data_IF_432735806812
#
_entry.id   IF_432735806812
#
_cell.length_a   1.000
_cell.length_b   1.000
_cell.length_c   1.000
_cell.angle_alpha   90.00
_cell.angle_beta   90.00
_cell.angle_gamma   90.00
#
_symmetry.space_group_name_H-M   'P 1'
#
loop_
_entity.id
_entity.type
_entity.pdbx_description
1 polymer ?
#
# COMPACT_ATOMS: atom_id res chain seq x y z
N UNK A 1 4.35 -3.97 11.46
CA UNK A 1 3.13 -5.19 11.27
C UNK A 1 1.78 -4.44 10.87
N UNK A 2 2.13 -3.56 10.79
CA UNK A 2 0.47 -2.56 10.53
C UNK A 2 0.92 -1.98 8.94
N UNK A 3 2.47 -1.69 8.84
CA UNK A 3 2.58 -1.20 7.57
C UNK A 3 2.31 -1.77 6.28
N UNK A 4 2.53 -2.84 6.51
CA UNK A 4 2.58 -4.14 4.87
C UNK A 4 1.22 -4.59 4.91
N UNK A 5 0.19 -4.65 6.38
CA UNK A 5 -0.73 -5.25 6.81
C UNK A 5 -1.76 -3.87 5.71
N UNK A 6 -1.53 -2.34 5.96
CA UNK A 6 -1.96 -1.13 5.80
C UNK A 6 -1.77 -1.41 3.96
N UNK A 7 -0.26 -1.49 3.85
CA UNK A 7 -0.40 -1.16 1.94
C UNK A 7 -1.09 -2.26 1.41
N UNK A 8 -1.80 -3.71 2.55
CA UNK A 8 -2.25 -4.68 1.53
C UNK A 8 -3.84 -4.44 1.67
N UNK A 9 -4.28 -3.99 2.90
CA UNK A 9 -5.60 -4.03 3.30
C UNK A 9 -6.57 -2.72 2.25
N UNK A 10 -5.54 -2.14 1.41
CA UNK A 10 -6.56 -0.81 0.79
C UNK A 10 -5.96 -1.67 -0.97
N UNK A 11 -7.25 -1.96 -1.10
CA UNK A 11 -7.08 -2.24 -2.39
C UNK A 11 -6.57 -1.34 -3.46
N UNK A 12 -5.56 -2.11 -4.04
CA UNK A 12 -5.00 -1.20 -5.53
C UNK A 12 -5.58 -1.22 -6.48
N UNK A 13 -7.02 -1.69 -6.58
CA UNK A 13 -7.54 -1.66 -7.87
C UNK A 13 -9.26 -1.09 -7.26
N UNK A 14 -9.00 0.26 -6.69
CA UNK A 14 -10.16 1.21 -5.68
C UNK A 14 -10.84 2.03 -7.32
N UNK A 15 -9.61 2.05 -8.22
CA UNK A 15 -9.84 2.83 -9.26
C UNK A 15 -10.28 2.30 -10.52
N UNK A 16 -11.09 0.54 -10.20
CA UNK A 16 -11.95 -0.43 -10.98
C UNK A 16 -13.63 -0.20 -10.73
N UNK A 17 -14.28 0.65 -8.94
CA UNK A 17 -15.19 1.43 -8.87
C UNK A 17 -15.19 2.33 -8.77
N UNK A 18 -14.59 3.05 -10.03
CA UNK A 18 -15.54 4.92 -10.26
C UNK A 18 -16.34 4.45 -11.16
N UNK A 19 -17.33 3.97 -10.60
CA UNK A 19 -18.90 4.24 -11.75
C UNK A 19 -19.40 5.32 -10.23
N UNK A 20 -20.23 6.47 -11.25
CA UNK A 20 -20.95 7.17 -10.73
C UNK A 20 -21.88 5.97 -9.61
N UNK A 21 -22.01 5.43 -8.83
CA UNK A 21 -22.93 4.70 -7.57
C UNK A 21 -24.13 6.11 -7.56
N UNK A 22 -25.58 5.92 -8.69
CA UNK A 22 -26.32 6.69 -8.43
C UNK A 22 -27.08 5.91 -7.28
N UNK A 23 -26.79 5.77 -6.14
CA UNK A 23 -27.72 5.07 -4.89
C UNK A 23 -28.83 6.19 -4.85
N UNK A 24 -29.95 5.72 -4.14
CA UNK A 24 -30.67 6.58 -3.37
C UNK A 24 -29.70 7.80 -2.66
N UNK A 25 -29.96 9.01 -2.73
CA UNK A 25 -29.43 9.75 -1.89
C UNK A 25 -29.76 10.51 -0.33
N UNK A 26 -30.82 9.57 0.03
CA UNK A 26 -31.31 9.69 1.33
C UNK A 26 -30.63 8.55 2.39
N UNK A 27 -29.34 8.76 2.88
CA UNK A 27 -29.09 7.85 3.82
C UNK A 27 -30.11 8.76 5.24
N UNK A 28 -31.06 8.03 5.66
CA UNK A 28 -32.20 8.21 7.37
C UNK A 28 -30.96 7.94 8.11
N UNK A 29 -31.69 8.70 9.51
CA UNK A 29 -30.90 8.48 10.69
C UNK A 29 -29.38 9.40 10.81
N UNK A 30 -29.01 9.41 12.31
CA UNK A 30 -27.79 9.93 12.66
C UNK A 30 -26.57 9.88 11.73
N UNK A 31 -26.30 8.55 10.72
CA UNK A 31 -25.51 8.99 10.07
C UNK A 31 -25.60 9.79 8.51
N UNK A 32 -27.04 9.95 7.97
CA UNK A 32 -27.25 10.82 7.09
C UNK A 32 -27.33 12.13 7.39
N UNK A 33 -27.23 12.70 8.82
CA UNK A 33 -27.41 14.05 8.93
C UNK A 33 -25.71 14.39 9.61
N UNK A 34 -24.91 13.36 9.88
CA UNK A 34 -23.32 13.41 10.22
C UNK A 34 -22.83 13.56 8.71
N UNK A 35 -22.82 12.59 7.21
CA UNK A 35 -22.61 12.88 5.81
C UNK A 35 -22.97 14.39 5.21
N UNK A 36 -24.23 14.98 5.87
CA UNK A 36 -24.50 16.41 5.37
C UNK A 36 -23.44 17.38 5.79
N UNK A 37 -23.40 16.92 6.77
CA UNK A 37 -22.28 17.80 7.69
C UNK A 37 -20.45 17.76 7.22
N UNK A 38 -20.71 16.31 7.39
CA UNK A 38 -19.13 16.27 6.34
C UNK A 38 -19.22 17.14 4.68
N UNK A 39 -19.89 17.15 4.18
CA UNK A 39 -19.79 17.85 2.66
C UNK A 39 -19.23 19.45 3.28
N UNK A 40 -20.19 19.98 4.27
CA UNK A 40 -20.21 21.46 4.84
C UNK A 40 -18.67 21.27 5.89
N UNK A 41 -17.91 20.77 6.18
CA UNK A 41 -16.43 20.53 6.22
C UNK A 41 -15.67 21.08 5.92
N UNK A 42 -14.76 22.15 6.43
CA UNK A 42 -14.04 23.18 5.23
C UNK A 42 -12.94 22.50 5.52
N UNK A 43 -12.56 22.72 3.95
CA UNK A 43 -11.31 21.58 3.21
C UNK A 43 -9.52 22.11 3.89
N UNK A 44 -9.89 22.32 5.16
CA UNK A 44 -8.59 22.53 5.80
C UNK A 44 -7.76 21.57 5.72
N UNK A 45 -8.51 20.42 6.08
CA UNK A 45 -7.79 18.64 6.35
C UNK A 45 -7.07 18.45 5.15
N UNK A 46 -7.00 18.95 3.87
CA UNK A 46 -6.15 19.03 2.46
C UNK A 46 -5.14 19.91 2.44
N UNK A 47 -5.13 21.19 2.72
CA UNK A 47 -4.52 22.37 2.68
C UNK A 47 -3.20 21.74 3.70
N UNK A 48 -3.38 21.30 5.20
CA UNK A 48 -2.75 20.31 5.50
C UNK A 48 -1.96 19.50 4.89
N UNK A 49 -1.97 18.54 3.98
CA UNK A 49 -1.11 17.81 3.16
C UNK A 49 -0.52 18.13 2.55
N UNK A 50 -0.81 19.55 1.58
CA UNK A 50 -0.05 20.16 0.76
C UNK A 50 1.08 21.06 1.05
N UNK A 51 0.79 21.99 2.36
CA UNK A 51 1.29 22.54 2.80
C UNK A 51 2.45 21.76 4.24
N UNK A 52 1.89 20.89 4.49
CA UNK A 52 3.24 20.18 5.68
C UNK A 52 2.71 20.73 6.85
N UNK A 53 1.79 21.75 7.29
CA UNK A 53 1.15 21.93 8.59
C UNK A 53 0.28 21.67 9.06
N UNK A 54 0.05 20.93 9.82
CA UNK A 54 -1.07 19.94 10.79
C UNK A 54 -0.89 20.80 11.79
N UNK A 55 -2.42 21.23 12.06
CA UNK A 55 -3.02 21.61 13.59
C UNK A 55 -2.56 20.26 14.68
N UNK A 56 -2.09 20.58 15.71
CA UNK A 56 -1.65 20.28 17.00
C UNK A 56 -2.62 19.27 17.44
N UNK A 57 -3.86 19.58 16.63
CA UNK A 57 -5.38 18.43 17.02
C UNK A 57 -5.06 17.12 16.33
N UNK A 58 -5.01 17.21 15.23
CA UNK A 58 -4.32 16.41 14.41
C UNK A 58 -3.22 15.14 14.43
N UNK A 59 -2.35 15.86 15.15
CA UNK A 59 -0.44 15.50 15.21
C UNK A 59 -1.38 14.52 16.81
N UNK A 60 -2.31 14.84 17.70
CA UNK A 60 -2.85 13.55 18.59
C UNK A 60 -3.68 12.95 17.89
N UNK A 61 -3.76 12.97 16.75
CA UNK A 61 -5.06 11.50 16.33
C UNK A 61 -4.31 10.69 16.20
N UNK A 62 -4.56 9.76 17.04
CA UNK A 62 -4.24 7.89 17.28
C UNK A 62 -4.98 7.16 15.63
N UNK A 63 -4.49 6.51 14.57
CA UNK A 63 -5.46 5.93 13.89
C UNK A 63 -6.33 5.06 14.90
N UNK A 64 -7.33 5.04 14.61
CA UNK A 64 -8.49 4.30 15.21
C UNK A 64 -7.78 2.96 14.96
N UNK A 65 -8.50 1.68 15.56
CA UNK A 65 -8.30 0.61 15.02
C UNK A 65 -8.04 0.12 13.35
N UNK A 66 -7.31 -0.31 12.49
CA UNK A 66 -7.56 -1.04 11.83
C UNK A 66 -8.46 -2.11 11.37
N UNK A 67 -9.62 -1.56 11.23
CA UNK A 67 -11.26 -2.78 11.13
C UNK A 67 -10.92 -3.35 9.63
N UNK A 68 -10.19 -4.79 9.98
CA UNK A 68 -9.89 -5.88 9.20
C UNK A 68 -11.45 -6.30 8.64
N UNK A 69 -12.65 -5.92 9.56
CA UNK A 69 -13.78 -6.57 9.00
C UNK A 69 -14.11 -5.82 7.56
N UNK A 70 -13.80 -4.42 7.43
CA UNK A 70 -13.87 -3.93 6.11
C UNK A 70 -13.68 -4.41 4.66
N UNK A 71 -12.49 -4.63 4.62
CA UNK A 71 -11.48 -5.97 3.72
C UNK A 71 -12.59 -6.81 3.14
N UNK A 72 -12.29 -7.93 4.43
CA UNK A 72 -13.75 -9.14 4.21
C UNK A 72 -15.15 -8.59 3.87
N UNK A 73 -15.76 -7.58 4.67
CA UNK A 73 -17.14 -7.17 3.89
C UNK A 73 -16.81 -6.85 2.73
N UNK A 74 -16.08 -6.08 2.03
CA UNK A 74 -15.51 -5.70 0.52
C UNK A 74 -15.72 -7.17 -0.39
N UNK A 75 -14.85 -7.96 0.29
CA UNK A 75 -14.32 -9.12 -0.87
C UNK A 75 -15.80 -10.30 -0.57
N UNK A 76 -15.94 -10.45 0.23
CA UNK A 76 -17.78 -11.00 0.48
C UNK A 76 -18.52 -10.60 -0.80
N UNK A 77 -19.00 -9.27 -0.27
CA UNK A 77 -20.15 -8.47 -1.29
C UNK A 77 -19.46 -8.73 -2.83
N UNK A 78 -18.13 -8.48 -3.41
CA UNK A 78 -17.46 -8.76 -4.68
C UNK A 78 -17.96 -10.59 -4.70
N UNK A 79 -17.97 -11.08 -4.04
CA UNK A 79 -17.59 -12.69 -4.17
C UNK A 79 -19.47 -13.27 -4.64
N UNK A 80 -19.87 -12.48 -3.67
CA UNK A 80 -21.87 -12.88 -3.62
C UNK A 80 -21.67 -11.65 -5.22
N UNK A 81 -21.38 -10.63 -5.20
CA UNK A 81 -21.88 -10.02 -6.70
C UNK A 81 -21.38 -10.93 -8.05
N UNK A 82 -20.02 -11.63 -7.67
CA UNK A 82 -19.93 -12.35 -9.01
C UNK A 82 -20.60 -13.54 -9.08
N UNK A 83 -21.33 -14.47 -8.10
CA UNK A 83 -22.30 -15.86 -8.20
C UNK A 83 -24.01 -15.29 -8.39
N UNK A 84 -23.63 -14.20 -8.17
CA UNK A 84 -25.64 -13.32 -8.60
C UNK A 84 -25.19 -13.03 -10.10
N UNK A 85 -24.62 -12.89 -10.53
CA UNK A 85 -24.36 -11.92 -11.69
C UNK A 85 -24.08 -13.57 -13.14
N UNK A 86 -25.27 -13.54 -14.30
CA UNK A 86 -25.32 -14.43 -15.24
C UNK A 86 -23.75 -14.68 -15.98
N UNK A 87 -23.94 -13.09 -16.55
CA UNK A 87 -22.71 -12.63 -17.28
C UNK A 87 -21.91 -11.68 -16.72
N UNK A 88 -20.84 -11.92 -16.14
CA UNK A 88 -19.83 -11.09 -15.17
C UNK A 88 -19.17 -9.90 -16.11
N UNK A 89 -18.66 -9.13 -16.00
CA UNK A 89 -17.97 -8.21 -17.09
C UNK A 89 -16.37 -8.73 -16.68
N UNK A 90 -15.36 -8.16 -17.48
CA UNK A 90 -14.17 -8.42 -17.37
C UNK A 90 -13.33 -8.02 -16.41
N UNK A 91 -13.97 -6.79 -16.22
CA UNK A 91 -13.26 -5.78 -14.67
C UNK A 91 -13.80 -6.72 -13.13
N UNK A 92 -15.41 -7.33 -13.23
CA UNK A 92 -15.79 -7.89 -12.83
C UNK A 92 -14.85 -9.29 -11.87
N UNK A 93 -14.47 -10.47 -13.30
CA UNK A 93 -13.50 -11.61 -13.30
C UNK A 93 -12.18 -11.22 -12.85
N UNK A 94 -11.54 -10.32 -13.17
CA UNK A 94 -10.14 -9.90 -12.88
C UNK A 94 -10.15 -9.76 -11.42
N UNK A 95 -11.14 -8.91 -10.70
CA UNK A 95 -11.25 -8.51 -9.44
C UNK A 95 -11.39 -9.87 -8.71
N UNK A 96 -12.77 -11.20 -9.04
CA UNK A 96 -12.25 -12.32 -8.47
C UNK A 96 -11.05 -13.23 -8.16
N UNK A 97 -10.21 -12.91 -9.62
CA UNK A 97 -9.22 -13.56 -9.76
C UNK A 97 -7.86 -12.73 -9.14
N UNK A 98 -8.09 -11.26 -8.24
CA UNK A 98 -6.79 -10.92 -7.74
C UNK A 98 -7.60 -11.29 -6.46
N UNK A 99 -9.13 -11.27 -5.82
CA UNK A 99 -8.98 -11.97 -4.73
C UNK A 99 -8.95 -13.26 -4.31
N UNK A 100 -8.96 -13.86 -5.24
CA UNK A 100 -8.81 -15.91 -4.88
C UNK A 100 -7.39 -16.13 -5.02
N UNK A 101 -6.68 -15.55 -6.28
CA UNK A 101 -5.15 -15.85 -6.29
C UNK A 101 -4.04 -14.71 -5.64
N UNK A 102 -4.36 -13.64 -5.72
CA UNK A 102 -3.18 -12.89 -4.91
C UNK A 102 -3.53 -12.26 -3.36
N UNK A 103 -4.84 -12.05 -3.60
CA UNK A 103 -4.99 -11.40 -1.84
C UNK A 103 -5.03 -12.12 -0.65
N UNK A 104 -6.13 -13.20 -1.05
CA UNK A 104 -6.42 -13.99 -0.11
C UNK A 104 -5.18 -14.87 0.42
N UNK A 105 -4.15 -15.67 -0.46
CA UNK A 105 -3.51 -16.43 -0.24
C UNK A 105 -2.40 -15.37 0.55
N UNK A 106 -2.15 -14.49 0.02
CA UNK A 106 -0.88 -13.22 0.64
C UNK A 106 -1.40 -12.66 2.34
N UNK A 107 -2.84 -12.81 2.26
CA UNK A 107 -3.52 -12.32 3.48
C UNK A 107 -3.08 -13.69 4.64
N UNK A 108 -3.61 -14.59 4.15
CA UNK A 108 -3.22 -16.02 4.89
C UNK A 108 -1.83 -16.20 5.42
N UNK A 109 -0.66 -15.88 4.31
CA UNK A 109 0.51 -15.97 4.45
C UNK A 109 0.89 -15.24 5.68
N UNK A 110 0.85 -13.61 5.26
CA UNK A 110 1.18 -12.57 6.45
C UNK A 110 0.26 -13.06 8.01
N UNK A 111 -0.88 -13.97 8.23
CA UNK A 111 -1.60 -14.25 9.10
C UNK A 111 -0.33 -15.18 10.01
N UNK A 112 0.31 -16.35 9.36
CA UNK A 112 0.92 -17.34 9.48
C UNK A 112 2.16 -17.15 9.69
N UNK A 113 2.78 -15.97 8.90
CA UNK A 113 4.36 -15.09 9.65
C UNK A 113 4.03 -14.40 9.65
N UNK A 114 3.42 -14.11 10.73
CA UNK A 114 3.45 -11.84 10.85
C UNK A 114 4.48 -11.47 11.16
N UNK A 115 5.58 -12.02 11.32
CA UNK A 115 7.12 -11.37 11.43
C UNK A 115 7.88 -10.18 10.51
N UNK A 116 7.93 -9.37 10.78
CA UNK A 116 8.41 -8.16 9.95
C UNK A 116 9.88 -8.85 8.95
N UNK A 117 10.87 -9.75 9.73
CA UNK A 117 11.44 -10.69 8.80
C UNK A 117 11.21 -11.20 7.76
N UNK A 118 9.73 -11.53 7.57
CA UNK A 118 9.24 -12.61 6.44
C UNK A 118 8.34 -11.52 5.37
N UNK A 119 8.75 -10.08 5.81
CA UNK A 119 8.30 -9.07 4.76
C UNK A 119 8.56 -9.53 3.35
N UNK A 120 9.80 -9.70 3.27
CA UNK A 120 10.55 -9.63 1.44
C UNK A 120 9.72 -11.09 0.99
N UNK A 121 9.16 -12.36 2.27
CA UNK A 121 8.95 -13.62 1.07
C UNK A 121 7.27 -13.44 1.20
N UNK A 122 6.49 -12.40 1.60
CA UNK A 122 5.38 -11.69 1.32
C UNK A 122 5.02 -10.95 0.33
N UNK A 123 5.99 -9.91 0.12
CA UNK A 123 5.71 -9.21 -1.10
C UNK A 123 6.37 -10.00 -2.47
N UNK A 124 7.58 -11.11 -2.08
CA UNK A 124 7.69 -11.74 -3.57
C UNK A 124 6.82 -12.37 -3.73
N UNK A 125 5.79 -13.19 -2.32
CA UNK A 125 4.48 -13.82 -2.63
C UNK A 125 3.40 -12.66 -3.45
N UNK A 126 3.41 -12.15 -3.07
CA UNK A 126 2.29 -11.19 -3.65
C UNK A 126 2.43 -10.53 -4.92
N UNK A 127 3.61 -9.93 -5.38
CA UNK A 127 4.05 -9.90 -6.41
C UNK A 127 4.31 -11.18 -7.50
N UNK A 128 4.70 -12.76 -7.27
CA UNK A 128 4.83 -13.45 -8.28
C UNK A 128 3.22 -13.82 -8.31
N UNK A 129 2.93 -13.43 -6.92
CA UNK A 129 1.42 -13.89 -7.10
C UNK A 129 0.20 -13.40 -8.50
N UNK A 130 0.73 -11.79 -8.27
CA UNK A 130 0.23 -10.75 -9.09
C UNK A 130 0.51 -10.91 -10.97
N UNK A 131 1.58 -11.42 -10.86
CA UNK A 131 1.94 -12.07 -12.27
C UNK A 131 0.76 -12.79 -13.08
N UNK A 132 0.42 -13.33 -12.76
CA UNK A 132 -1.38 -13.65 -13.34
C UNK A 132 -2.61 -12.83 -14.05
N UNK A 133 -2.00 -11.61 -12.74
CA UNK A 133 -3.21 -10.66 -13.15
C UNK A 133 -2.67 -9.67 -15.11
N UNK A 134 -3.15 -9.07 -15.72
CA UNK A 134 -3.31 -7.94 -16.18
C UNK A 134 -2.53 -6.51 -16.44
N UNK A 135 -1.61 -6.53 -17.08
CA UNK A 135 -0.49 -5.36 -16.96
C UNK A 135 -0.87 -4.43 -16.17
N UNK A 136 -1.94 -3.67 -16.71
CA UNK A 136 -2.37 -2.22 -16.13
C UNK A 136 -2.91 -2.59 -14.50
N UNK A 137 -2.91 -3.50 -13.65
CA UNK A 137 -2.89 -3.74 -12.57
C UNK A 137 -1.41 -4.39 -11.72
N UNK A 138 -0.39 -4.54 -11.73
CA UNK A 138 0.24 -4.89 -11.36
C UNK A 138 1.69 -3.60 -10.92
N UNK A 139 1.75 -2.32 -11.56
CA UNK A 139 2.06 -1.41 -11.05
C UNK A 139 2.53 -0.87 -9.94
N UNK A 140 0.98 -0.91 -9.11
CA UNK A 140 0.55 -0.16 -7.88
C UNK A 140 1.39 -0.74 -6.68
N UNK A 141 1.79 -2.54 -6.83
CA UNK A 141 2.29 -3.08 -6.21
C UNK A 141 3.98 -3.48 -5.32
N UNK A 142 4.30 -2.51 -6.43
CA UNK A 142 6.12 -2.36 -6.10
C UNK A 142 6.36 -1.09 -5.89
N UNK A 143 5.90 -0.11 -4.90
CA UNK A 143 6.44 0.90 -3.91
C UNK A 143 7.83 0.06 -3.89
N UNK A 144 8.93 1.55 -4.09
CA UNK A 144 10.17 1.62 -3.99
C UNK A 144 10.40 1.55 -2.46
N UNK A 145 9.77 2.56 -1.07
CA UNK A 145 9.73 2.18 0.16
C UNK A 145 10.00 0.82 0.78
N UNK A 146 8.61 0.05 0.14
CA UNK A 146 7.90 -1.21 0.42
C UNK A 146 9.36 -2.20 -0.07
N UNK A 147 10.22 -1.98 -0.71
CA UNK A 147 10.89 -2.77 -1.39
C UNK A 147 12.10 -2.98 -0.68
N UNK A 148 12.42 -1.72 0.00
CA UNK A 148 13.77 -1.44 0.82
C UNK A 148 13.13 -1.79 1.96
N UNK A 149 12.30 -1.66 3.03
CA UNK A 149 11.74 -2.63 4.03
C UNK A 149 11.94 -3.95 3.91
N UNK A 150 11.54 -4.49 3.22
CA UNK A 150 12.23 -5.99 2.72
C UNK A 150 13.25 -6.64 2.72
N UNK A 151 14.25 -5.56 1.48
CA UNK A 151 15.06 -6.17 1.62
C UNK A 151 16.25 -6.12 2.66
N UNK A 152 16.11 -4.97 3.14
CA UNK A 152 16.81 -5.08 4.89
C UNK A 152 16.52 -5.99 5.99
N UNK A 153 15.34 -6.84 5.27
CA UNK A 153 15.04 -7.97 6.16
C UNK A 153 15.58 -9.33 5.65
N UNK A 154 16.21 -9.19 4.58
CA UNK A 154 16.81 -10.27 3.64
C UNK A 154 17.71 -11.15 4.68
N UNK A 155 17.51 -12.47 4.63
CA UNK A 155 18.39 -13.46 4.71
C UNK A 155 20.01 -13.35 4.49
N UNK A 156 20.24 -12.59 3.23
CA UNK A 156 21.14 -12.68 2.61
C UNK A 156 21.82 -11.15 2.47
N UNK A 157 23.13 -11.15 3.54
CA UNK A 157 23.97 -9.83 4.23
C UNK A 157 24.33 -9.18 3.20
N UNK A 158 24.20 -8.88 1.49
CA UNK A 158 24.83 -8.10 0.37
C UNK A 158 23.63 -7.57 0.39
N UNK A 159 22.22 -8.34 0.19
CA UNK A 159 20.60 -7.55 0.35
C UNK A 159 20.33 -6.29 1.38
N UNK A 160 20.69 -6.77 2.27
CA UNK A 160 20.73 -5.81 4.14
C UNK A 160 21.64 -4.72 3.24
N UNK A 161 22.68 -5.00 2.97
CA UNK A 161 23.86 -3.66 3.05
C UNK A 161 23.24 -3.09 1.76
N UNK A 162 22.95 -3.58 0.80
CA UNK A 162 22.26 -2.72 -0.33
C UNK A 162 21.36 -1.46 0.22
N UNK A 163 20.45 -2.47 0.43
CA UNK A 163 19.02 -1.34 1.26
C UNK A 163 19.84 -0.35 2.18
N UNK A 164 20.77 -0.72 3.40
CA UNK A 164 20.92 0.53 3.83
C UNK A 164 21.48 1.16 3.64
N UNK A 165 22.73 1.07 2.04
CA UNK A 165 23.17 2.01 1.80
C UNK A 165 22.05 2.82 0.96
N UNK A 166 21.20 2.63 -0.01
CA UNK A 166 19.96 3.49 -0.27
C UNK A 166 19.30 4.09 0.34
N UNK A 167 19.35 3.75 1.43
CA UNK A 167 17.95 4.60 2.16
C UNK A 167 19.12 5.47 2.81
N UNK A 168 20.54 5.59 3.05
CA UNK A 168 21.06 6.24 3.62
C UNK A 168 21.33 7.25 3.04
N UNK A 169 21.78 7.20 1.38
CA UNK A 169 21.56 8.18 0.32
C UNK A 169 21.00 9.03 0.02
N UNK A 170 19.49 8.05 0.21
CA UNK A 170 18.10 8.76 0.30
C UNK A 170 17.90 9.96 1.12
N UNK A 171 18.27 9.58 2.31
CA UNK A 171 18.19 10.54 3.19
C UNK A 171 19.34 11.80 3.03
N UNK A 172 20.04 11.41 2.59
CA UNK A 172 21.78 12.61 2.53
C UNK A 172 20.82 13.70 1.09
N UNK A 173 19.87 12.94 0.15
CA UNK A 173 19.71 13.65 -0.95
C UNK A 173 18.08 14.14 -1.01
N UNK A 174 17.84 13.72 0.22
CA UNK A 174 16.80 14.22 0.59
C UNK A 174 16.42 15.96 0.50
N UNK A 175 15.22 16.50 0.29
CA UNK A 175 15.03 18.18 -0.20
C UNK A 175 14.95 19.00 0.74
N UNK A 176 16.07 19.72 0.61
CA UNK A 176 16.04 20.95 1.53
C UNK A 176 14.73 21.25 1.59
N UNK A 177 13.69 21.21 2.86
CA UNK A 177 12.91 21.51 3.37
C UNK A 177 11.41 20.64 3.21
N UNK A 178 10.25 21.46 3.37
CA UNK A 178 9.07 20.78 3.55
C UNK A 178 8.48 20.18 2.18
N UNK A 179 9.04 20.09 1.12
CA UNK A 179 8.49 19.08 0.32
C UNK A 179 7.66 17.94 0.30
N UNK A 180 6.83 17.60 -0.66
CA UNK A 180 5.65 16.59 -0.19
C UNK A 180 6.34 15.59 -0.55
N UNK A 181 6.46 14.71 -0.62
CA UNK A 181 6.80 13.23 -0.97
C UNK A 181 5.93 13.26 -2.53
N UNK A 182 6.99 12.80 -3.49
CA UNK A 182 5.92 12.34 -4.89
C UNK A 182 5.78 10.81 -4.73
N UNK A 183 4.62 10.48 -4.31
CA UNK A 183 4.16 8.70 -4.93
C UNK A 183 4.81 8.62 -6.21
N UNK A 184 6.04 7.93 -6.36
CA UNK A 184 6.36 7.29 -8.05
C UNK A 184 6.19 6.20 -7.98
N UNK A 185 5.43 5.28 -9.10
CA UNK A 185 5.16 4.12 -9.27
C UNK A 185 6.03 3.61 -10.14
N UNK A 186 7.54 3.10 -9.75
CA UNK A 186 8.36 2.27 -10.63
C UNK A 186 7.89 1.28 -11.78
N UNK A 187 8.10 0.85 -13.07
CA UNK A 187 8.02 0.24 -13.83
C UNK A 187 8.71 -1.53 -13.18
N UNK A 188 7.62 -2.26 -13.45
CA UNK A 188 7.96 -3.70 -12.43
C UNK A 188 8.54 -3.98 -13.70
N UNK A 189 9.70 -5.39 -14.00
CA UNK A 189 9.87 -6.38 -14.24
C UNK A 189 9.92 -7.75 -13.61
N UNK A 190 8.83 -8.04 -14.52
CA UNK A 190 8.35 -9.28 -13.92
C UNK A 190 9.14 -10.64 -14.22
N UNK A 191 10.04 -10.62 -15.31
CA UNK A 191 11.38 -10.87 -15.51
C UNK A 191 12.00 -11.40 -14.59
N UNK A 192 12.20 -10.76 -13.50
CA UNK A 192 13.00 -10.98 -12.21
C UNK A 192 13.18 -11.97 -11.55
N UNK A 193 13.87 -12.89 -11.56
CA UNK A 193 14.31 -13.55 -10.71
C UNK A 193 14.65 -13.60 -8.88
N UNK A 194 14.73 -12.40 -8.72
CA UNK A 194 14.58 -11.75 -7.41
C UNK A 194 14.24 -10.09 -6.78
N UNK A 195 13.85 -9.74 -5.89
CA UNK A 195 13.46 -8.67 -5.16
C UNK A 195 14.19 -7.64 -5.55
N UNK A 196 15.69 -7.64 -5.98
CA UNK A 196 16.57 -6.83 -5.85
C UNK A 196 16.23 -5.92 -7.78
N UNK A 197 16.38 -7.06 -8.32
CA UNK A 197 16.21 -6.63 -10.05
C UNK A 197 14.41 -6.37 -10.37
N UNK A 198 13.79 -6.47 -9.63
CA UNK A 198 12.37 -5.87 -9.53
C UNK A 198 11.90 -4.63 -10.08
N UNK A 199 13.00 -3.84 -9.97
CA UNK A 199 12.31 -2.25 -10.20
C UNK A 199 13.74 -1.96 -10.93
N UNK A 200 14.08 -0.42 -12.06
CA UNK A 200 15.18 -0.28 -12.27
C UNK A 200 15.10 1.25 -11.32
N UNK A 201 16.29 0.92 -10.11
CA UNK A 201 16.02 1.97 -9.00
C UNK A 201 16.93 3.06 -9.83
N UNK A 202 18.18 3.50 -10.63
CA UNK A 202 18.20 4.27 -11.05
C UNK A 202 17.28 5.53 -12.13
N UNK A 203 15.74 4.60 -12.57
CA UNK A 203 14.71 5.98 -13.60
C UNK A 203 14.17 6.46 -12.27
N UNK A 204 14.49 6.75 -10.79
CA UNK A 204 13.52 7.46 -10.29
C UNK A 204 14.11 7.66 -8.49
N UNK A 205 13.42 9.10 -7.94
CA UNK A 205 14.36 9.33 -7.27
C UNK A 205 13.33 8.73 -5.61
N UNK A 206 14.90 8.07 -5.09
CA UNK A 206 14.22 6.76 -4.04
C UNK A 206 14.38 7.82 -2.71
N UNK A 207 12.71 7.44 -2.02
CA UNK A 207 12.43 8.35 -0.72
C UNK A 207 12.61 7.51 0.01
N UNK A 208 13.51 7.21 1.42
CA UNK A 208 13.63 6.89 2.79
C UNK A 208 12.30 6.49 3.41
N UNK A 209 11.98 4.75 3.61
CA UNK A 209 10.67 4.54 3.61
C UNK A 209 10.69 5.21 5.29
N UNK A 210 9.30 6.18 4.99
CA UNK A 210 8.51 6.56 6.56
C UNK A 210 8.97 6.25 7.56
N UNK A 211 8.65 4.98 8.25
CA UNK A 211 8.52 4.06 9.18
C UNK A 211 10.50 4.09 9.58
N UNK A 212 10.72 4.25 9.35
CA UNK A 212 12.67 4.37 9.32
C UNK A 212 13.31 5.88 9.43
N UNK A 213 12.25 6.77 9.35
CA UNK A 213 12.29 8.13 9.81
C UNK A 213 12.80 8.83 11.22
N UNK A 214 12.67 7.91 12.40
CA UNK A 214 13.13 8.15 13.07
C UNK A 214 14.85 7.19 13.89
N UNK A 215 14.99 6.49 13.14
CA UNK A 215 15.70 5.68 12.94
C UNK A 215 17.48 6.48 12.57
N UNK A 216 18.28 6.29 13.42
CA UNK A 216 19.36 6.85 12.92
C UNK A 216 19.70 6.26 11.62
N UNK A 217 21.04 6.80 11.08
CA UNK A 217 21.90 5.59 9.70
C UNK A 217 22.85 4.99 10.76
N UNK A 218 23.34 5.38 11.88
CA UNK A 218 24.20 4.53 12.79
C UNK A 218 23.35 3.16 12.90
N UNK A 219 22.06 3.42 13.46
CA UNK A 219 20.81 2.22 13.54
C UNK A 219 20.69 1.21 12.35
N UNK A 220 20.46 1.93 11.51
CA UNK A 220 20.23 1.03 10.19
C UNK A 220 21.69 0.03 9.90
N UNK A 221 23.00 0.76 10.13
CA UNK A 221 23.94 -0.34 9.77
C UNK A 221 24.19 -1.18 11.19
N UNK A 222 23.32 -1.63 12.09
CA UNK A 222 23.37 -2.18 13.14
C UNK A 222 22.45 -3.63 12.42
N UNK A 223 21.50 -3.45 11.95
CA UNK A 223 21.09 -4.48 10.76
C UNK A 223 21.48 -5.08 10.01
N UNK A 224 22.65 -4.97 9.39
CA UNK A 224 23.59 -5.74 8.60
C UNK A 224 24.09 -6.54 9.44
#
# INVERSE_FOLDING_TARGET
MDYLLTSFNELPLRHLFERKCSGPSSYTGDIGRNLKACEKLPLVAFNTISSGVGSSDLAKLQPGALNLARWLKTANRILRLFAATTNPSNELITLIVFILRVNAPSWFLIKVYHSIKDGARHLWHFLSSSRSLRKKYRDVIAAPENMLLDMLNDERYHIRTLAARRIIKARELGPDGNCVRRFVIPTVDFGATDNVDLIDWQAFYVTPPPVLRQNSSHELLKII
#
